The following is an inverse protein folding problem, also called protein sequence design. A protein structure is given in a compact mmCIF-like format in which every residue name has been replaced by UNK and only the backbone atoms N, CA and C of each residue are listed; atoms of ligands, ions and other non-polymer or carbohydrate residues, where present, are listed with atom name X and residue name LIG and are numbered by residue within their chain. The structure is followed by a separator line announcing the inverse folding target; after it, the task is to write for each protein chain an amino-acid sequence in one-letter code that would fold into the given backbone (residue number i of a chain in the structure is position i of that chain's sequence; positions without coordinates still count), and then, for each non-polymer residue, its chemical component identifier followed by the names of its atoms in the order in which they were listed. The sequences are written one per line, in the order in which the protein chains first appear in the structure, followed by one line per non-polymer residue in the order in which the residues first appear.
data_IF_872805610425
#
_entry.id   IF_872805610425
#
_cell.length_a   1.000
_cell.length_b   1.000
_cell.length_c   1.000
_cell.angle_alpha   90.00
_cell.angle_beta   90.00
_cell.angle_gamma   90.00
#
_symmetry.space_group_name_H-M   'P 1'
#
loop_
_entity.id
_entity.type
_entity.pdbx_description
1 polymer ?
#
# COMPACT_ATOMS: atom_id res chain seq x y z
N UNK A 1 7.03 -9.97 23.28
CA UNK A 1 6.27 -10.11 24.59
C UNK A 1 5.01 -11.00 24.15
N UNK A 2 4.90 -11.66 25.15
CA UNK A 2 3.43 -13.12 25.08
C UNK A 2 2.64 -12.59 26.01
N UNK A 3 1.44 -11.82 25.74
CA UNK A 3 0.65 -11.93 26.63
C UNK A 3 -0.17 -12.81 26.67
N UNK A 4 -0.71 -13.30 28.29
CA UNK A 4 -1.65 -14.36 28.50
C UNK A 4 -3.06 -14.01 28.29
N UNK A 5 -3.88 -14.30 28.10
CA UNK A 5 -5.25 -14.02 28.53
C UNK A 5 -5.95 -14.64 29.40
N UNK A 6 -5.95 -13.95 30.02
CA UNK A 6 -7.12 -14.28 32.04
C UNK A 6 -8.25 -14.72 31.68
N UNK A 7 -8.75 -15.96 31.37
CA UNK A 7 -10.31 -16.62 30.83
C UNK A 7 -10.82 -17.08 32.16
N UNK A 8 -11.98 -16.01 33.36
CA UNK A 8 -12.60 -16.12 33.69
C UNK A 8 -13.88 -17.05 33.68
N UNK A 9 -14.20 -18.39 34.59
CA UNK A 9 -15.12 -19.35 33.71
C UNK A 9 -16.35 -18.46 34.06
N UNK A 10 -17.39 -18.94 32.73
CA UNK A 10 -18.64 -18.66 32.98
C UNK A 10 -19.86 -17.26 32.74
N UNK A 11 -18.82 -16.46 31.32
CA UNK A 11 -19.50 -15.88 30.18
C UNK A 11 -19.21 -16.71 28.89
N UNK A 12 -20.73 -16.51 28.04
CA UNK A 12 -20.63 -16.95 26.97
C UNK A 12 -19.35 -16.47 26.18
N UNK A 13 -18.28 -16.97 25.90
CA UNK A 13 -16.78 -16.13 24.75
C UNK A 13 -17.98 -15.47 23.52
N UNK A 14 -17.62 -13.74 24.34
CA UNK A 14 -17.90 -13.13 22.94
C UNK A 14 -16.61 -13.63 22.22
N UNK A 15 -16.90 -13.88 20.83
CA UNK A 15 -15.83 -14.13 20.11
C UNK A 15 -15.41 -12.74 19.81
N UNK A 16 -14.34 -12.49 20.50
CA UNK A 16 -13.58 -11.56 19.89
C UNK A 16 -13.63 -11.37 18.17
N UNK A 17 -14.10 -10.34 18.04
CA UNK A 17 -13.51 -10.33 16.13
C UNK A 17 -12.32 -10.60 15.89
N UNK A 18 -11.97 -11.92 15.26
CA UNK A 18 -10.69 -12.58 14.78
C UNK A 18 -9.61 -10.81 14.56
N UNK A 19 -8.63 -11.13 15.73
CA UNK A 19 -7.88 -10.00 15.73
C UNK A 19 -7.55 -9.90 13.85
N UNK A 20 -7.63 -9.08 13.61
CA UNK A 20 -6.71 -9.00 11.57
C UNK A 20 -5.20 -8.41 12.06
N UNK A 21 -4.32 -9.27 11.80
CA UNK A 21 -2.89 -9.03 12.69
C UNK A 21 -2.20 -9.03 11.39
N UNK A 22 -3.09 -8.63 9.84
CA UNK A 22 -2.40 -7.86 8.42
C UNK A 22 -1.84 -9.23 8.22
N UNK A 23 -1.78 -10.86 8.86
CA UNK A 23 -1.44 -11.96 7.91
C UNK A 23 -2.49 -12.57 7.32
N UNK A 24 -2.47 -13.61 6.21
CA UNK A 24 -3.15 -14.44 5.90
C UNK A 24 -2.70 -16.01 5.60
N UNK A 25 -3.41 -16.80 5.52
CA UNK A 25 -3.10 -18.31 4.81
C UNK A 25 -2.51 -18.27 3.56
N UNK A 26 -1.46 -18.95 3.39
CA UNK A 26 -1.53 -19.08 1.98
C UNK A 26 -0.41 -20.20 1.40
N UNK A 27 0.13 -20.25 0.44
CA UNK A 27 0.61 -21.74 -0.36
C UNK A 27 0.97 -21.01 -1.26
N UNK A 28 2.38 -21.40 -1.49
CA UNK A 28 3.41 -20.48 -2.20
C UNK A 28 4.22 -21.95 -2.80
N UNK A 29 3.90 -21.82 -4.59
CA UNK A 29 4.66 -23.05 -5.12
C UNK A 29 3.97 -24.32 -4.58
N UNK A 30 3.05 -24.73 -4.22
CA UNK A 30 2.80 -25.43 -3.43
C UNK A 30 2.98 -26.24 -1.76
N UNK A 31 3.51 -25.27 -1.27
CA UNK A 31 3.79 -25.30 0.27
C UNK A 31 3.40 -24.52 0.91
N UNK A 32 2.95 -24.50 1.72
CA UNK A 32 2.06 -23.83 2.75
C UNK A 32 3.05 -22.99 3.79
N UNK A 33 2.78 -21.52 3.90
CA UNK A 33 3.22 -20.32 4.63
C UNK A 33 2.82 -20.39 6.10
N UNK A 34 3.62 -20.35 7.01
CA UNK A 34 3.02 -19.85 8.34
C UNK A 34 3.05 -18.58 8.44
N UNK A 35 3.16 -17.69 8.00
CA UNK A 35 2.76 -16.05 7.66
C UNK A 35 3.63 -15.15 6.56
N UNK A 36 1.53 -15.45 5.75
CA UNK A 36 1.69 -14.28 4.86
C UNK A 36 1.38 -12.78 5.84
N UNK A 37 2.39 -11.91 5.45
CA UNK A 37 1.93 -10.78 5.99
C UNK A 37 1.46 -9.75 4.72
N UNK A 38 0.43 -9.04 4.72
CA UNK A 38 0.52 -7.91 4.07
C UNK A 38 0.96 -6.72 4.77
N UNK A 39 2.24 -6.03 3.90
CA UNK A 39 2.67 -4.78 5.12
C UNK A 39 2.83 -3.63 4.13
N UNK A 40 2.14 -2.63 4.57
CA UNK A 40 2.12 -1.74 3.67
C UNK A 40 2.97 -0.53 3.71
N UNK A 41 3.88 -1.24 4.80
CA UNK A 41 4.96 -0.27 5.24
C UNK A 41 6.49 -0.71 4.60
N UNK A 42 5.99 -1.83 3.53
CA UNK A 42 7.29 -2.61 2.82
C UNK A 42 7.45 -2.20 1.80
N UNK A 43 8.11 -1.50 1.00
CA UNK A 43 8.11 -1.15 -0.36
C UNK A 43 8.59 -1.71 -1.41
N UNK A 44 9.38 -3.19 -1.00
CA UNK A 44 9.09 -4.35 -1.79
C UNK A 44 8.76 -5.98 -1.00
N UNK A 45 8.45 -6.83 -1.66
CA UNK A 45 7.84 -8.03 -0.88
C UNK A 45 9.47 -8.94 -0.69
N UNK A 46 8.94 -9.38 0.25
CA UNK A 46 10.62 -10.76 0.63
C UNK A 46 9.77 -12.04 0.75
N UNK A 47 10.66 -12.99 1.16
CA UNK A 47 10.28 -14.26 1.66
C UNK A 47 11.89 -14.83 1.98
N UNK A 48 11.34 -15.54 3.31
CA UNK A 48 12.28 -16.45 4.31
C UNK A 48 12.87 -17.01 2.98
N UNK A 49 14.66 -17.68 3.36
CA UNK A 49 15.22 -18.64 2.68
C UNK A 49 14.56 -20.09 2.67
N UNK A 50 13.72 -19.86 4.26
CA UNK A 50 13.02 -21.47 4.41
C UNK A 50 11.98 -22.37 3.97
N UNK A 51 11.38 -20.64 3.09
CA UNK A 51 10.11 -21.15 2.23
C UNK A 51 10.70 -21.75 0.76
N UNK A 52 11.76 -21.40 0.34
CA UNK A 52 12.36 -22.18 -1.06
C UNK A 52 13.09 -23.20 -0.65
N UNK A 53 13.84 -23.62 0.63
CA UNK A 53 14.20 -24.74 0.69
C UNK A 53 13.22 -25.73 0.92
N UNK A 54 11.64 -25.19 1.92
CA UNK A 54 10.62 -26.40 1.92
C UNK A 54 9.98 -26.84 0.38
N UNK A 55 9.87 -25.75 -1.11
CA UNK A 55 9.50 -26.08 -2.23
C UNK A 55 10.62 -26.77 -2.15
N UNK A 56 11.92 -26.77 -2.52
CA UNK A 56 12.80 -27.96 -3.26
C UNK A 56 12.80 -29.23 -2.53
N UNK A 57 12.38 -28.93 -0.85
CA UNK A 57 12.32 -30.30 -0.25
C UNK A 57 11.06 -31.00 -1.06
N UNK A 58 10.10 -30.56 -1.34
CA UNK A 58 8.68 -31.01 -2.00
C UNK A 58 9.00 -31.66 -3.43
N UNK A 59 10.04 -31.29 -3.40
CA UNK A 59 10.62 -31.73 -4.95
C UNK A 59 9.88 -30.97 -6.24
N UNK A 60 10.09 -29.42 -6.30
CA UNK A 60 9.31 -28.44 -6.89
C UNK A 60 10.76 -27.89 -7.25
N UNK A 61 10.30 -26.88 -8.27
CA UNK A 61 11.74 -26.28 -8.99
C UNK A 61 11.29 -24.38 -8.59
N UNK A 62 12.14 -24.14 -8.40
CA UNK A 62 12.12 -22.48 -7.74
C UNK A 62 12.98 -21.61 -8.28
N UNK A 63 13.46 -21.27 -9.54
CA UNK A 63 14.43 -20.77 -9.73
C UNK A 63 14.26 -19.15 -8.95
N UNK A 64 15.63 -19.08 -8.41
CA UNK A 64 16.38 -17.48 -7.48
C UNK A 64 17.44 -17.27 -8.82
N UNK A 65 17.65 -15.93 -8.99
CA UNK A 65 18.47 -15.47 -10.00
C UNK A 65 19.30 -13.99 -9.14
N UNK A 66 20.41 -13.94 -9.03
CA UNK A 66 21.05 -13.10 -8.68
C UNK A 66 21.21 -11.83 -9.11
N UNK A 67 21.32 -10.78 -8.12
CA UNK A 67 20.94 -9.35 -8.57
C UNK A 67 21.78 -8.25 -7.90
N UNK A 68 22.12 -7.21 -8.60
CA UNK A 68 22.79 -6.40 -7.73
C UNK A 68 22.36 -6.16 -6.42
N UNK A 69 23.67 -6.14 -5.04
CA UNK A 69 22.83 -5.88 -3.80
C UNK A 69 22.12 -4.80 -3.92
N UNK A 70 20.92 -4.91 -3.34
CA UNK A 70 19.80 -4.19 -2.71
C UNK A 70 19.76 -3.81 -1.26
N UNK A 71 20.14 -2.35 -1.08
CA UNK A 71 20.29 -2.31 1.04
C UNK A 71 18.62 -2.34 1.16
N UNK A 72 17.64 -2.88 2.06
CA UNK A 72 16.95 -2.43 3.01
C UNK A 72 16.89 -2.23 4.38
N UNK A 73 16.28 -1.07 4.39
CA UNK A 73 16.88 -0.48 5.68
C UNK A 73 15.31 -0.69 6.54
N UNK A 74 15.04 -1.75 7.20
CA UNK A 74 14.18 -2.07 8.01
C UNK A 74 13.91 -1.71 9.52
N UNK A 75 12.32 -1.29 10.15
CA UNK A 75 12.38 -0.39 11.16
C UNK A 75 12.91 -0.95 12.46
N UNK A 76 13.72 -0.86 13.02
CA UNK A 76 14.44 -1.06 13.83
C UNK A 76 15.83 -1.06 13.74
N UNK A 77 16.39 -0.30 12.79
CA UNK A 77 17.96 0.39 12.38
C UNK A 77 18.53 -0.71 12.19
N UNK A 78 18.74 -2.08 12.03
CA UNK A 78 18.81 -3.31 11.47
C UNK A 78 18.35 -3.54 9.88
N UNK A 79 19.63 -2.66 9.04
CA UNK A 79 20.26 -2.71 7.60
C UNK A 79 20.00 -4.59 7.25
N UNK A 80 19.34 -4.37 6.18
CA UNK A 80 20.04 -5.74 5.38
C UNK A 80 20.28 -5.78 3.72
N UNK A 81 21.26 -6.64 3.42
CA UNK A 81 21.30 -6.37 2.22
C UNK A 81 20.97 -7.93 1.77
N UNK A 82 19.91 -8.07 0.44
CA UNK A 82 19.12 -8.59 -0.53
C UNK A 82 20.21 -9.12 -1.54
N UNK A 83 20.42 -10.00 -2.28
CA UNK A 83 21.35 -10.42 -3.63
C UNK A 83 20.67 -11.32 -4.27
N UNK A 84 19.63 -12.15 -3.93
CA UNK A 84 18.56 -12.86 -4.73
C UNK A 84 17.33 -12.60 -4.67
N UNK A 85 16.94 -12.66 -5.65
CA UNK A 85 14.91 -12.57 -5.93
C UNK A 85 14.29 -14.02 -6.90
N UNK A 86 13.31 -14.17 -6.67
CA UNK A 86 12.59 -15.37 -6.73
C UNK A 86 11.71 -14.33 -7.29
N UNK A 87 10.56 -15.46 -9.03
CA UNK A 87 9.49 -15.37 -9.46
C UNK A 87 8.77 -16.66 -9.33
N UNK A 88 7.75 -16.19 -7.67
CA UNK A 88 6.60 -17.03 -7.84
C UNK A 88 5.88 -17.15 -8.88
N UNK A 89 5.84 -18.53 -9.84
CA UNK A 89 4.51 -18.49 -10.50
C UNK A 89 3.32 -18.21 -10.26
N UNK A 90 2.53 -18.66 -9.12
CA UNK A 90 1.52 -18.90 -8.05
C UNK A 90 1.86 -18.79 -6.96
N UNK A 91 0.76 -18.10 -6.11
CA UNK A 91 0.42 -17.43 -4.59
C UNK A 91 -0.71 -17.73 -4.41
N UNK A 92 -1.21 -18.59 -3.92
CA UNK A 92 -2.84 -18.37 -3.11
C UNK A 92 -2.84 -18.14 -2.00
N UNK A 93 -3.34 -17.20 -1.68
CA UNK A 93 -4.05 -16.86 -0.73
C UNK A 93 -5.20 -17.29 -0.43
N UNK A 94 -5.27 -17.45 1.04
CA UNK A 94 -6.86 -17.93 1.33
C UNK A 94 -8.15 -16.49 1.99
N UNK A 95 -8.64 -16.48 1.49
CA UNK A 95 -10.10 -15.12 2.04
C UNK A 95 -10.93 -15.89 2.44
N UNK A 96 -11.63 -15.39 2.84
CA UNK A 96 -13.17 -15.59 3.81
C UNK A 96 -14.38 -16.00 2.03
N UNK A 97 -14.14 -15.42 1.63
CA UNK A 97 -14.91 -15.51 -0.41
C UNK A 97 -14.33 -16.48 -0.86
N UNK A 98 -13.06 -16.32 -1.53
CA UNK A 98 -12.44 -17.52 -2.19
C UNK A 98 -10.83 -17.24 -2.46
N UNK A 99 -10.38 -18.47 -2.66
CA UNK A 99 -8.86 -18.30 -2.98
C UNK A 99 -8.70 -17.13 -4.08
N UNK A 100 -7.73 -16.19 -3.74
CA UNK A 100 -7.03 -15.35 -4.46
C UNK A 100 -5.91 -16.02 -5.10
N UNK A 101 -5.18 -15.78 -6.30
CA UNK A 101 -4.27 -16.51 -6.75
C UNK A 101 -3.49 -15.15 -7.75
N UNK A 102 -2.06 -14.65 -6.89
CA UNK A 102 -1.10 -14.13 -7.34
C UNK A 102 -0.13 -14.95 -8.10
N UNK A 103 0.16 -14.36 -9.52
CA UNK A 103 1.00 -14.61 -10.33
C UNK A 103 2.24 -13.98 -10.62
N UNK A 104 3.03 -14.82 -11.03
CA UNK A 104 4.75 -13.75 -11.37
C UNK A 104 4.60 -12.81 -10.30
N UNK A 105 4.77 -13.40 -8.85
CA UNK A 105 5.15 -12.38 -7.81
C UNK A 105 6.80 -12.24 -7.55
N UNK A 106 7.42 -11.39 -7.80
CA UNK A 106 8.82 -11.29 -7.69
C UNK A 106 8.77 -11.18 -5.67
N UNK A 107 9.70 -11.45 -5.31
CA UNK A 107 10.67 -11.14 -3.73
C UNK A 107 11.92 -11.44 -3.73
N UNK A 108 12.79 -10.35 -3.01
CA UNK A 108 13.63 -10.80 -2.79
C UNK A 108 13.95 -12.00 -1.77
N UNK A 109 15.19 -12.74 -1.09
CA UNK A 109 15.51 -13.25 -0.67
C UNK A 109 15.98 -12.85 0.74
N UNK A 110 14.89 -13.43 1.61
CA UNK A 110 16.12 -12.79 3.09
C UNK A 110 17.19 -14.02 3.54
N UNK A 111 18.14 -13.95 3.21
CA UNK A 111 19.12 -14.89 3.60
C UNK A 111 19.33 -15.51 4.80
N UNK A 112 19.07 -13.78 5.29
CA UNK A 112 19.62 -14.96 7.24
C UNK A 112 18.22 -15.30 8.00
N UNK A 113 16.96 -15.53 7.55
CA UNK A 113 16.04 -16.06 7.59
C UNK A 113 15.20 -17.28 7.51
N UNK A 114 15.39 -18.23 8.26
CA UNK A 114 14.87 -19.82 8.06
C UNK A 114 13.42 -20.11 8.06
N UNK A 115 12.68 -19.01 8.91
CA UNK A 115 11.18 -18.96 9.15
C UNK A 115 10.58 -19.62 7.64
N UNK A 116 9.22 -19.90 7.82
CA UNK A 116 8.43 -19.94 6.75
C UNK A 116 7.13 -18.87 7.20
N UNK A 117 7.72 -17.84 6.21
CA UNK A 117 7.04 -16.09 6.05
C UNK A 117 7.04 -15.53 4.87
N UNK A 118 6.59 -15.04 4.23
CA UNK A 118 6.75 -14.36 3.23
C UNK A 118 5.98 -13.24 3.03
N UNK A 119 6.51 -11.98 3.01
CA UNK A 119 5.84 -10.54 3.27
C UNK A 119 5.49 -9.90 1.75
N UNK A 120 3.77 -9.28 1.89
CA UNK A 120 3.92 -8.96 -0.04
C UNK A 120 4.08 -7.46 0.43
N UNK A 121 4.50 -6.44 0.08
CA UNK A 121 5.16 -5.19 0.63
C UNK A 121 3.80 -4.07 -0.71
N UNK A 122 3.84 -3.14 -0.28
CA UNK A 122 2.96 -1.93 -0.57
C UNK A 122 2.82 -2.17 -2.01
N UNK A 123 3.79 -2.14 -3.18
CA UNK A 123 3.40 -1.83 -4.52
C UNK A 123 2.62 -2.82 -5.06
N UNK A 124 2.40 -4.23 -4.65
CA UNK A 124 1.62 -5.69 -4.89
C UNK A 124 -0.12 -5.55 -4.13
N UNK A 125 0.05 -4.58 -2.71
CA UNK A 125 -1.14 -4.42 -2.05
C UNK A 125 -1.86 -3.41 -3.08
N UNK A 126 -1.24 -2.45 -3.44
CA UNK A 126 -1.81 -0.93 -4.38
C UNK A 126 -2.56 -1.81 -5.57
N UNK A 127 -1.88 -3.34 -6.31
CA UNK A 127 -2.11 -3.37 -7.07
C UNK A 127 -3.62 -4.38 -7.21
N UNK A 128 -3.64 -5.15 -6.09
CA UNK A 128 -4.97 -5.59 -5.17
C UNK A 128 -5.95 -4.63 -4.95
N UNK A 129 -6.06 -3.58 -4.97
CA UNK A 129 -6.50 -2.34 -4.59
C UNK A 129 -6.15 -1.62 -3.18
N UNK A 130 -5.46 -2.14 -2.34
CA UNK A 130 -5.36 -1.08 -1.49
C UNK A 130 -4.80 0.48 -1.77
N UNK A 131 -5.63 1.19 -0.90
CA UNK A 131 -5.56 2.62 -0.73
C UNK A 131 -5.75 3.32 0.54
N UNK A 132 -4.44 3.58 1.23
CA UNK A 132 -5.01 4.73 2.65
C UNK A 132 -5.88 5.63 2.20
N UNK A 133 -6.28 6.12 1.03
CA UNK A 133 -7.29 7.73 0.29
C UNK A 133 -8.77 6.79 0.62
N UNK A 134 -8.79 5.16 -0.08
CA UNK A 134 -9.77 4.79 0.08
C UNK A 134 -10.66 4.45 1.08
N UNK A 135 -9.79 3.94 2.26
CA UNK A 135 -9.74 3.46 3.56
C UNK A 135 -10.25 4.85 4.25
N UNK A 136 -9.66 5.58 4.36
CA UNK A 136 -9.99 7.03 4.53
C UNK A 136 -11.43 7.47 4.66
N UNK A 137 -11.73 7.24 2.74
CA UNK A 137 -12.79 8.13 2.24
C UNK A 137 -14.22 7.04 2.91
N UNK A 138 -13.94 5.55 3.18
CA UNK A 138 -14.57 4.71 4.02
C UNK A 138 -15.19 5.07 5.33
N UNK A 139 -13.96 5.39 5.76
CA UNK A 139 -13.59 5.68 7.43
C UNK A 139 -14.82 7.24 7.27
N UNK A 140 -14.47 7.64 6.75
CA UNK A 140 -15.29 9.36 7.10
C UNK A 140 -16.66 9.33 6.47
N UNK A 141 -16.72 8.15 5.62
CA UNK A 141 -18.77 7.84 5.22
C UNK A 141 -19.31 7.19 6.50
N UNK A 142 -18.38 6.37 7.36
CA UNK A 142 -18.18 5.66 8.35
C UNK A 142 -19.39 6.69 9.85
N UNK A 143 -17.61 7.60 10.07
CA UNK A 143 -18.00 8.67 10.78
C UNK A 143 -17.19 9.65 10.47
N UNK A 144 -17.66 11.21 10.42
CA UNK A 144 -16.54 12.10 10.08
C UNK A 144 -15.33 12.01 11.37
N UNK A 145 -16.03 11.91 12.26
CA UNK A 145 -14.82 11.89 13.85
C UNK A 145 -14.90 10.72 13.82
N UNK A 146 -13.51 10.50 15.22
CA UNK A 146 -13.23 8.70 15.31
C UNK A 146 -12.82 9.59 17.10
N UNK A 147 -13.83 8.62 18.26
CA UNK A 147 -12.97 8.93 19.41
C UNK A 147 -12.21 7.63 19.47
N UNK A 148 -10.53 7.55 19.37
CA UNK A 148 -10.05 6.39 19.75
C UNK A 148 -9.17 5.64 20.75
N UNK A 149 -9.50 7.09 21.85
CA UNK A 149 -9.46 6.99 23.81
C UNK A 149 -10.34 7.07 24.18
N UNK A 150 -10.47 6.79 25.86
CA UNK A 150 -11.42 6.68 26.45
C UNK A 150 -11.31 8.27 27.06
N UNK A 151 -12.75 8.60 26.67
CA UNK A 151 -13.66 9.73 27.39
C UNK A 151 -13.52 9.11 28.99
N UNK A 152 -13.13 9.40 29.78
CA UNK A 152 -12.83 9.48 30.91
C UNK A 152 -14.03 10.68 31.37
N UNK A 153 -15.24 9.82 31.87
CA UNK A 153 -16.33 10.64 31.88
C UNK A 153 -17.44 9.93 32.31
N UNK A 154 -17.07 8.79 32.89
CA UNK A 154 -18.31 8.08 33.79
C UNK A 154 -18.66 8.64 35.09
N UNK A 155 -19.50 9.30 35.11
CA UNK A 155 -20.87 9.76 35.75
C UNK A 155 -21.82 9.25 35.37
N UNK A 156 -23.09 8.35 36.05
CA UNK A 156 -23.97 8.37 35.58
C UNK A 156 -24.52 9.48 36.25
N UNK A 157 -24.72 10.70 35.97
CA UNK A 157 -25.68 11.43 36.52
C UNK A 157 -26.65 11.90 35.35
N UNK A 158 -27.92 11.48 35.67
CA UNK A 158 -29.03 12.60 35.01
C UNK A 158 -29.47 13.85 35.25
N UNK A 159 -29.54 13.88 33.69
CA UNK A 159 -29.69 15.58 33.22
C UNK A 159 -28.13 16.10 33.45
N UNK A 160 -27.78 15.83 31.95
CA UNK A 160 -27.11 17.29 31.36
C UNK A 160 -27.17 16.88 29.37
N UNK A 161 -28.09 17.73 29.22
CA UNK A 161 -28.54 18.12 27.78
C UNK A 161 -27.11 18.24 27.28
N UNK A 162 -27.19 17.87 26.01
CA UNK A 162 -26.19 17.81 24.95
C UNK A 162 -26.36 19.30 24.42
N UNK A 163 -26.07 20.31 24.89
CA UNK A 163 -26.66 21.64 24.78
C UNK A 163 -25.20 22.52 24.42
N UNK A 164 -25.10 23.43 23.36
CA UNK A 164 -24.07 24.56 23.27
C UNK A 164 -22.82 24.24 23.03
N UNK A 165 -22.21 23.87 23.88
CA UNK A 165 -20.91 23.71 23.77
C UNK A 165 -19.79 23.04 22.86
N UNK A 166 -20.27 22.15 22.13
CA UNK A 166 -20.17 21.51 21.50
C UNK A 166 -19.85 21.62 19.91
N UNK A 167 -21.34 22.87 19.86
CA UNK A 167 -22.20 23.06 18.92
C UNK A 167 -21.42 24.62 18.36
N UNK A 168 -20.46 25.29 18.53
CA UNK A 168 -20.29 26.68 18.90
C UNK A 168 -18.52 26.71 18.85
N UNK A 169 -17.90 25.72 18.31
CA UNK A 169 -16.74 25.29 17.87
C UNK A 169 -16.27 25.58 16.81
N UNK A 170 -17.56 25.05 16.10
CA UNK A 170 -17.66 24.51 14.78
C UNK A 170 -17.89 25.67 13.01
N UNK A 171 -18.15 27.01 14.67
CA UNK A 171 -18.75 28.21 13.58
C UNK A 171 -18.38 29.49 13.73
N UNK A 172 -17.26 29.63 14.02
CA UNK A 172 -16.39 31.17 14.16
C UNK A 172 -15.29 31.60 13.05
N UNK A 173 -15.18 30.62 12.01
CA UNK A 173 -14.64 30.98 10.86
C UNK A 173 -15.38 31.86 9.94
N UNK A 174 -15.25 32.91 10.08
CA UNK A 174 -15.59 34.48 9.17
C UNK A 174 -16.82 35.20 9.71
N UNK A 175 -16.09 36.25 10.03
CA UNK A 175 -16.52 38.07 9.94
C UNK A 175 -16.24 38.86 10.75
N UNK A 176 -14.80 39.15 10.88
CA UNK A 176 -14.76 41.19 11.13
C UNK A 176 -13.30 41.33 10.86
N UNK A 177 -13.15 42.22 10.15
CA UNK A 177 -12.01 43.08 10.29
C UNK A 177 -12.18 44.19 11.35
N UNK A 178 -11.29 44.83 11.81
CA UNK A 178 -10.17 45.84 11.55
C UNK A 178 -9.03 46.15 12.40
N UNK A 179 -8.43 47.64 12.54
CA UNK A 179 -7.84 48.06 11.71
C UNK A 179 -6.43 48.18 11.31
N UNK A 180 -5.63 48.61 10.22
CA UNK A 180 -4.32 49.28 10.34
C UNK A 180 -3.49 49.70 11.25
N UNK A 181 -2.62 49.90 11.81
CA UNK A 181 -1.56 50.78 11.77
C UNK A 181 -0.24 50.64 11.51
N UNK A 182 0.44 51.52 10.76
CA UNK A 182 1.38 51.65 10.57
C UNK A 182 2.82 51.11 11.25
N UNK A 183 3.97 50.35 10.71
CA UNK A 183 4.81 50.47 11.12
C UNK A 183 5.99 49.58 10.68
N UNK A 184 7.45 49.96 10.09
CA UNK A 184 7.89 49.23 9.83
C UNK A 184 8.33 47.98 10.18
N UNK A 185 8.69 46.72 9.69
CA UNK A 185 10.05 45.70 9.62
C UNK A 185 9.95 44.46 8.88
N UNK A 186 10.81 44.35 7.45
CA UNK A 186 11.30 42.91 7.41
C UNK A 186 10.42 41.78 6.72
N UNK A 187 10.44 42.13 5.63
CA UNK A 187 9.71 41.11 4.34
C UNK A 187 10.16 39.30 4.76
N UNK A 188 9.53 38.77 5.34
CA UNK A 188 9.38 37.67 5.08
C UNK A 188 8.40 36.85 4.02
N UNK A 189 9.14 37.12 2.63
CA UNK A 189 8.78 36.40 1.88
C UNK A 189 7.82 34.72 1.95
N UNK A 190 6.66 34.98 2.13
CA UNK A 190 5.67 33.87 1.89
C UNK A 190 5.63 33.04 0.71
N UNK A 191 6.68 32.22 1.06
CA UNK A 191 6.80 30.98 -0.46
C UNK A 191 4.85 30.75 -0.75
N UNK A 192 4.37 31.70 -1.49
CA UNK A 192 3.12 30.53 -1.89
C UNK A 192 3.54 29.30 -2.47
N UNK A 193 3.00 27.58 -2.17
CA UNK A 193 3.44 26.46 -3.07
C UNK A 193 2.55 26.58 -4.15
N UNK A 194 2.76 27.51 -4.90
CA UNK A 194 1.65 26.75 -6.12
C UNK A 194 2.20 25.75 -6.57
N UNK A 195 0.89 25.09 -6.70
CA UNK A 195 0.79 23.63 -7.66
C UNK A 195 1.53 23.91 -8.82
N UNK A 196 2.85 23.57 -9.08
CA UNK A 196 3.58 23.41 -10.10
C UNK A 196 2.75 22.40 -11.25
N UNK A 197 1.79 22.29 -12.35
CA UNK A 197 1.30 21.81 -13.28
C UNK A 197 2.72 21.08 -14.11
N UNK A 198 2.89 20.01 -13.71
CA UNK A 198 3.91 19.23 -14.50
C UNK A 198 4.22 20.13 -16.35
N UNK A 199 4.95 20.95 -16.01
CA UNK A 199 5.38 21.08 -17.43
C UNK A 199 6.30 20.47 -18.60
N UNK A 200 5.28 19.62 -18.97
CA UNK A 200 6.27 18.80 -20.45
C UNK A 200 7.09 19.84 -20.78
N UNK A 201 7.97 20.21 -20.74
CA UNK A 201 9.05 20.74 -21.80
C UNK A 201 8.86 20.01 -23.17
N UNK A 202 8.42 21.12 -24.17
CA UNK A 202 7.72 20.67 -25.41
C UNK A 202 8.71 19.61 -25.98
N UNK A 203 8.89 18.25 -25.83
CA UNK A 203 9.46 17.31 -26.21
C UNK A 203 9.17 17.91 -28.28
N UNK A 204 9.92 18.19 -28.72
CA UNK A 204 9.82 18.98 -30.60
C UNK A 204 8.79 17.13 -30.76
N UNK A 205 7.50 18.07 -31.01
CA UNK A 205 6.29 16.82 -31.48
C UNK A 205 6.93 15.98 -32.62
N UNK A 206 7.72 16.45 -33.61
CA UNK A 206 8.57 15.93 -34.66
C UNK A 206 8.94 14.75 -33.93
N UNK A 207 9.70 14.73 -32.61
CA UNK A 207 10.40 13.36 -32.19
C UNK A 207 9.54 12.24 -31.57
N UNK A 208 8.87 12.90 -31.25
CA UNK A 208 7.56 11.91 -30.41
C UNK A 208 6.50 11.29 -31.86
N UNK A 209 6.48 11.62 -33.15
CA UNK A 209 5.90 12.11 -34.11
C UNK A 209 6.99 10.40 -34.84
N UNK A 210 8.33 10.77 -34.79
CA UNK A 210 9.32 10.07 -35.26
C UNK A 210 9.34 8.85 -34.68
N UNK A 211 9.40 8.41 -33.13
CA UNK A 211 9.21 7.65 -32.79
C UNK A 211 8.21 6.82 -32.58
N UNK A 212 6.92 7.57 -32.74
CA UNK A 212 5.79 6.73 -33.00
C UNK A 212 5.60 5.60 -34.30
N UNK A 213 6.12 6.29 -35.52
CA UNK A 213 6.22 5.99 -36.65
C UNK A 213 7.24 4.72 -36.66
N UNK A 214 8.39 4.76 -35.85
CA UNK A 214 9.18 3.48 -35.99
C UNK A 214 8.61 2.41 -35.26
N UNK A 215 7.83 2.99 -33.82
CA UNK A 215 7.15 1.71 -33.41
C UNK A 215 5.76 0.81 -34.26
N UNK A 216 5.26 1.72 -35.11
CA UNK A 216 4.05 1.38 -36.44
C UNK A 216 5.19 0.49 -36.93
N UNK A 217 6.05 0.75 -37.55
CA UNK A 217 7.24 -0.13 -38.13
C UNK A 217 7.40 -1.48 -37.52
N UNK A 218 7.73 -1.43 -36.27
CA UNK A 218 8.21 -2.73 -36.10
C UNK A 218 7.07 -3.50 -35.65
N UNK A 219 5.53 -3.01 -35.12
CA UNK A 219 3.98 -3.86 -35.22
C UNK A 219 3.89 -4.42 -36.33
N UNK A 220 4.35 -3.68 -37.61
CA UNK A 220 4.18 -3.77 -39.07
C UNK A 220 4.96 -5.27 -39.04
N UNK A 221 5.93 -5.12 -38.70
CA UNK A 221 7.29 -6.63 -39.08
C UNK A 221 6.87 -7.86 -37.78
N UNK A 222 5.31 -7.37 -36.85
CA UNK A 222 4.92 -8.15 -36.09
C UNK A 222 3.86 -9.09 -36.63
N UNK A 223 3.19 -8.52 -37.69
CA UNK A 223 1.71 -9.13 -38.26
C UNK A 223 1.16 -7.82 -37.81
N UNK A 224 0.91 -6.58 -37.47
CA UNK A 224 0.03 -5.51 -37.41
C UNK A 224 -1.12 -5.71 -38.64
N UNK A 225 -2.40 -5.58 -38.79
CA UNK A 225 -3.38 -5.97 -39.25
C UNK A 225 -3.27 -4.23 -40.78
N UNK A 226 -3.64 -4.18 -41.60
CA UNK A 226 -3.48 -2.87 -42.76
C UNK A 226 -4.69 -2.07 -41.95
N UNK A 227 -6.04 -2.39 -40.80
CA UNK A 227 -6.72 -2.01 -40.87
C UNK A 227 -6.38 -0.90 -39.28
N UNK A 228 -5.59 -1.69 -38.35
CA UNK A 228 -5.02 -1.71 -37.27
C UNK A 228 -3.89 -0.33 -37.86
N UNK A 229 -3.30 -0.73 -38.51
CA UNK A 229 -2.44 1.03 -39.56
C UNK A 229 -2.88 2.21 -39.70
N UNK A 230 -4.16 1.96 -40.34
CA UNK A 230 -4.91 3.07 -40.60
C UNK A 230 -5.25 3.57 -39.39
N UNK A 231 -5.47 2.89 -38.68
CA UNK A 231 -6.55 3.81 -37.18
C UNK A 231 -5.41 4.53 -36.30
N UNK A 232 -3.82 3.32 -36.65
CA UNK A 232 -2.90 4.34 -35.56
C UNK A 232 -2.32 5.51 -36.17
N UNK A 233 -2.40 5.54 -37.94
CA UNK A 233 -1.89 6.87 -38.41
C UNK A 233 -3.09 7.68 -38.15
N UNK A 234 -4.09 7.91 -38.14
CA UNK A 234 -5.40 8.44 -37.76
C UNK A 234 -5.17 9.34 -36.73
N UNK A 235 -4.54 8.29 -35.74
CA UNK A 235 -4.57 9.26 -34.16
C UNK A 235 -2.99 10.40 -34.10
N UNK A 236 -2.27 10.25 -35.51
CA UNK A 236 -0.80 10.73 -35.15
C UNK A 236 -1.17 12.21 -35.74
N UNK A 237 -2.32 12.25 -36.40
CA UNK A 237 -2.92 13.34 -37.65
C UNK A 237 -3.65 14.69 -36.57
#
# INVERSE_FOLDING_TARGET
MRRFDVVEPGKPAKQRPCVDKGTTDAEVGGVSVKALLLDSGADTSLVARGVLDAIRVAGREVSASDVDVVRLNPIGGRTMDVHREVIFREVVLTTSARPLMLRNLKCYVEEANDAMDLTVGRPIMEILGYSTDKLLVEATDASPEWELGPTASANPSEDSADTALQRMSRLQVGTRDPPMPEGEADGIERHEIRTALPSMHPTALNEVVKYLERKIEIAEQMGLSLDGRAKLRAVMR
#
